data_IF_800363197127
#
_entry.id   IF_800363197127
#
_cell.length_a   1.000
_cell.length_b   1.000
_cell.length_c   1.000
_cell.angle_alpha   90.00
_cell.angle_beta   90.00
_cell.angle_gamma   90.00
#
_symmetry.space_group_name_H-M   'P 1'
#
loop_
_entity.id
_entity.type
_entity.pdbx_description
1 polymer ?
#
# COMPACT_ATOMS: atom_id res chain seq x y z
N UNK A 1 -5.22 -22.70 -18.81
CA UNK A 1 -3.90 -23.02 -17.80
C UNK A 1 -4.74 -22.45 -16.84
N UNK A 2 -4.54 -23.09 -15.59
CA UNK A 2 -5.36 -22.36 -14.57
C UNK A 2 -4.36 -21.59 -13.80
N UNK A 3 -5.00 -19.95 -13.65
CA UNK A 3 -4.20 -19.13 -13.02
C UNK A 3 -4.72 -18.74 -12.01
N UNK A 4 -4.12 -18.89 -10.96
CA UNK A 4 -5.03 -18.75 -9.54
C UNK A 4 -4.31 -17.55 -9.03
N UNK A 5 -5.49 -17.15 -8.46
CA UNK A 5 -5.45 -15.97 -7.65
C UNK A 5 -5.26 -15.97 -6.35
N UNK A 6 -3.47 -15.65 -6.55
CA UNK A 6 -3.13 -16.00 -4.61
C UNK A 6 -3.76 -15.35 -3.82
N UNK A 7 -4.50 -15.50 -3.20
CA UNK A 7 -5.72 -15.44 -1.95
C UNK A 7 -4.83 -14.56 -0.91
N UNK A 8 -3.70 -15.20 -0.89
CA UNK A 8 -2.91 -14.95 0.28
C UNK A 8 -2.06 -13.17 -0.10
N UNK A 9 -2.24 -12.79 -0.98
CA UNK A 9 -1.66 -11.25 -0.99
C UNK A 9 -2.42 -10.37 -0.71
N UNK A 10 -4.05 -10.61 -0.35
CA UNK A 10 -4.81 -9.84 0.00
C UNK A 10 -4.22 -9.56 1.53
N UNK A 11 -4.27 -10.38 2.11
CA UNK A 11 -4.23 -10.09 3.65
C UNK A 11 -2.25 -9.44 4.02
N UNK A 12 -1.15 -10.01 3.30
CA UNK A 12 -0.38 -9.26 2.84
C UNK A 12 0.03 -8.06 2.49
N UNK A 13 -0.72 -7.13 1.57
CA UNK A 13 -1.02 -6.08 1.14
C UNK A 13 -1.77 -4.98 2.15
N UNK A 14 -2.50 -5.85 3.12
CA UNK A 14 -3.51 -5.21 4.26
C UNK A 14 -2.20 -4.72 5.04
N UNK A 15 -1.23 -6.16 5.82
CA UNK A 15 -0.56 -5.68 6.70
C UNK A 15 0.84 -4.98 6.29
N UNK A 16 1.03 -4.78 4.91
CA UNK A 16 1.66 -3.96 4.51
C UNK A 16 1.44 -2.61 4.84
N UNK A 17 0.42 -2.13 4.34
CA UNK A 17 -0.75 -0.92 4.25
C UNK A 17 -0.85 -0.40 6.32
N UNK A 18 -0.64 -1.28 7.02
CA UNK A 18 -0.79 -1.49 8.52
C UNK A 18 0.24 -0.80 8.90
N UNK A 19 1.33 -1.41 8.62
CA UNK A 19 2.88 -0.92 9.04
C UNK A 19 3.31 0.37 8.21
N UNK A 20 3.14 0.71 6.83
CA UNK A 20 2.78 1.78 6.24
C UNK A 20 2.83 2.55 7.11
N UNK A 21 1.48 2.94 7.93
CA UNK A 21 0.59 3.68 8.35
C UNK A 21 1.08 3.99 9.78
N UNK A 22 1.74 2.42 10.47
CA UNK A 22 2.70 3.08 11.93
C UNK A 22 3.78 3.53 11.66
N UNK A 23 4.53 3.40 10.38
CA UNK A 23 5.63 4.00 10.37
C UNK A 23 6.12 5.03 9.24
N UNK A 24 5.13 5.94 8.93
CA UNK A 24 4.80 7.15 8.56
C UNK A 24 4.35 7.87 9.41
N UNK A 25 3.01 7.01 10.46
CA UNK A 25 2.52 8.22 11.70
C UNK A 25 3.30 9.01 12.70
N UNK A 26 3.29 10.48 12.80
CA UNK A 26 4.40 11.45 13.29
C UNK A 26 3.75 10.89 14.69
N UNK A 27 4.99 10.59 15.60
CA UNK A 27 4.96 10.00 17.22
C UNK A 27 4.46 11.66 17.34
N UNK A 28 3.64 11.78 18.76
CA UNK A 28 3.30 13.07 19.16
C UNK A 28 4.26 13.64 20.11
N UNK A 29 5.23 14.11 19.42
CA UNK A 29 6.33 15.50 19.83
C UNK A 29 6.57 16.37 19.62
N UNK A 30 5.43 17.37 20.21
CA UNK A 30 5.84 19.01 19.86
C UNK A 30 4.61 19.50 18.81
N UNK A 31 3.72 20.68 19.54
CA UNK A 31 2.43 21.16 18.91
C UNK A 31 2.37 21.88 17.28
N UNK A 32 3.80 22.38 17.25
CA UNK A 32 4.08 23.45 15.98
C UNK A 32 4.36 22.76 14.79
N UNK A 33 5.01 21.27 14.79
CA UNK A 33 5.35 20.55 13.79
C UNK A 33 4.08 19.38 13.29
N UNK A 34 3.46 19.31 14.23
CA UNK A 34 2.69 18.17 14.04
C UNK A 34 1.95 18.15 12.98
N UNK A 35 1.54 19.31 12.57
CA UNK A 35 0.32 19.31 11.25
C UNK A 35 1.35 18.61 10.01
N UNK A 36 2.32 19.71 9.79
CA UNK A 36 3.19 18.88 8.49
C UNK A 36 3.54 18.15 8.76
N UNK A 37 4.13 17.10 9.34
CA UNK A 37 4.64 16.11 9.60
C UNK A 37 3.58 15.06 9.28
N UNK A 38 2.41 15.26 9.63
CA UNK A 38 0.82 14.72 9.62
C UNK A 38 0.75 14.54 7.96
N UNK A 39 0.49 15.65 7.38
CA UNK A 39 0.74 15.90 5.99
C UNK A 39 1.23 14.94 5.14
N UNK A 40 3.14 15.20 5.41
CA UNK A 40 4.09 14.08 4.70
C UNK A 40 3.75 12.75 5.38
N UNK A 41 2.65 12.25 6.12
CA UNK A 41 3.04 10.87 6.61
C UNK A 41 1.88 10.31 5.72
N UNK A 42 1.01 10.90 5.70
CA UNK A 42 -0.53 11.21 4.79
C UNK A 42 -0.19 10.58 3.27
N UNK A 43 1.16 11.53 2.92
CA UNK A 43 1.26 11.50 1.23
C UNK A 43 2.25 10.17 0.83
N UNK A 44 3.23 9.98 2.32
CA UNK A 44 4.08 8.77 1.96
C UNK A 44 3.18 7.66 2.09
N UNK A 45 2.28 7.60 2.81
CA UNK A 45 1.32 6.25 2.88
C UNK A 45 0.21 6.01 1.35
N UNK A 46 -0.46 7.49 0.86
CA UNK A 46 -0.71 7.55 -0.15
C UNK A 46 0.12 7.26 -1.37
N UNK A 47 1.36 7.17 -1.13
CA UNK A 47 2.41 6.94 -2.38
C UNK A 47 2.21 5.42 -2.10
N UNK A 48 2.82 4.81 -1.25
CA UNK A 48 2.48 3.17 -0.86
C UNK A 48 2.00 2.50 -1.04
N UNK A 49 -0.28 3.34 -0.68
CA UNK A 49 -0.94 2.51 -1.19
C UNK A 49 -0.91 2.45 -2.79
N UNK A 50 -1.12 3.72 -3.28
CA UNK A 50 -0.83 3.77 -4.84
C UNK A 50 -0.08 2.64 -5.75
N UNK A 51 1.54 2.33 -4.89
CA UNK A 51 2.32 1.49 -5.73
C UNK A 51 1.49 0.36 -5.74
N UNK A 52 0.95 -0.04 -4.36
CA UNK A 52 0.46 -1.70 -4.14
C UNK A 52 -0.57 -2.23 -4.79
N UNK A 53 -1.52 -0.90 -5.05
CA UNK A 53 -2.87 -1.13 -6.29
C UNK A 53 -2.01 -0.95 -8.08
N UNK A 54 -1.46 -0.58 -8.15
CA UNK A 54 -0.54 -0.75 -9.45
C UNK A 54 0.09 -2.25 -9.50
N UNK A 55 0.71 -2.69 -8.91
CA UNK A 55 1.15 -4.28 -8.46
C UNK A 55 0.25 -5.15 -8.60
N UNK A 56 -0.87 -4.63 -7.93
CA UNK A 56 -2.44 -5.75 -8.28
C UNK A 56 -2.51 -5.45 -9.60
N UNK A 57 -2.99 -3.46 -10.18
CA UNK A 57 -3.15 -4.08 -11.72
C UNK A 57 -2.28 -4.17 -12.75
N UNK A 58 -1.07 -4.39 -12.53
CA UNK A 58 0.29 -5.24 -13.40
C UNK A 58 -0.32 -6.58 -13.29
N UNK A 59 -0.52 -7.32 -12.14
CA UNK A 59 -0.78 -8.59 -11.69
C UNK A 59 -2.31 -9.05 -12.57
N UNK A 60 -2.93 -8.41 -12.53
CA UNK A 60 -4.17 -8.55 -12.95
C UNK A 60 -4.48 -8.79 -14.61
N UNK A 61 -3.72 -8.10 -15.19
CA UNK A 61 -3.06 -7.75 -16.53
C UNK A 61 -2.06 -8.81 -17.13
N UNK A 62 -1.44 -9.24 -16.42
CA UNK A 62 -1.12 -10.35 -16.73
C UNK A 62 -1.40 -11.73 -16.25
N UNK A 63 -2.17 -11.75 -14.97
CA UNK A 63 -3.30 -13.28 -15.09
C UNK A 63 -4.78 -13.10 -16.97
N UNK A 64 -4.59 -12.00 -17.04
CA UNK A 64 -5.44 -11.72 -18.01
C UNK A 64 -4.92 -12.21 -19.61
N UNK A 65 -3.55 -12.10 -19.65
CA UNK A 65 -2.61 -11.97 -21.23
C UNK A 65 -1.97 -13.78 -21.13
N UNK A 66 -1.89 -14.13 -19.98
CA UNK A 66 -1.30 -15.58 -19.63
C UNK A 66 -2.28 -16.15 -19.19
N UNK A 67 -3.66 -15.76 -19.11
CA UNK A 67 -4.46 -16.87 -18.91
C UNK A 67 -5.52 -17.09 -20.27
N UNK A 68 -5.38 -16.05 -21.28
CA UNK A 68 -5.94 -15.86 -22.11
C UNK A 68 -4.71 -17.14 -23.66
#
# INVERSE_FOLDING_TARGET
MHVVLPLWLVPLTLSVLIWAGAVFWPSSRGSDAYPIAVFWALVRFSAAAAATLLTWLAYFIWLVVAGA
#
